data_IF_226989818894
#
_entry.id   IF_226989818894
#
_cell.length_a   1.000
_cell.length_b   1.000
_cell.length_c   1.000
_cell.angle_alpha   90.00
_cell.angle_beta   90.00
_cell.angle_gamma   90.00
#
_symmetry.space_group_name_H-M   'P 1'
#
loop_
_entity.id
_entity.type
_entity.pdbx_description
1 polymer ?
#
# COMPACT_ATOMS: atom_id res chain seq x y z
N UNK A 1 -34.30 5.59 -0.14
CA UNK A 1 -32.62 4.64 0.90
C UNK A 1 -32.45 5.90 1.95
N UNK A 2 -31.59 5.56 2.69
CA UNK A 2 -31.57 7.03 3.77
C UNK A 2 -29.83 6.31 4.24
N UNK A 3 -29.15 5.05 3.88
CA UNK A 3 -28.08 5.40 3.95
C UNK A 3 -27.35 3.95 3.31
N UNK A 4 -25.99 3.80 3.58
CA UNK A 4 -25.37 2.97 3.03
C UNK A 4 -24.35 2.62 3.72
N UNK A 5 -23.81 1.17 3.41
CA UNK A 5 -22.31 1.33 4.33
C UNK A 5 -21.44 0.26 3.39
N UNK A 6 -20.32 0.39 3.10
CA UNK A 6 -19.60 -0.53 1.89
C UNK A 6 -17.92 -0.60 2.52
N UNK A 7 -18.35 -1.64 3.05
CA UNK A 7 -16.48 -2.54 2.97
C UNK A 7 -16.54 -3.63 2.16
N UNK A 8 -15.05 -2.84 1.81
CA UNK A 8 -14.01 -3.29 0.94
C UNK A 8 -12.71 -4.08 1.80
N UNK A 9 -12.36 -5.20 0.93
CA UNK A 9 -11.18 -6.42 1.52
C UNK A 9 -10.44 -6.01 0.42
N UNK A 10 -8.94 -5.27 0.23
CA UNK A 10 -8.77 -4.94 -0.78
C UNK A 10 -7.09 -5.56 -0.60
N UNK A 11 -6.39 -6.68 -1.69
CA UNK A 11 -5.68 -7.74 -1.13
C UNK A 11 -4.20 -6.56 -1.91
N UNK A 12 -4.43 -5.93 -2.79
CA UNK A 12 -3.29 -5.03 -3.08
C UNK A 12 -3.72 -3.25 -2.36
N UNK A 13 -2.00 -2.37 -3.40
CA UNK A 13 -2.03 -1.49 -2.78
C UNK A 13 -2.44 -0.24 -3.44
N UNK A 14 -3.40 -0.68 -4.91
CA UNK A 14 -3.79 -0.17 -5.52
C UNK A 14 -4.90 0.68 -5.49
N UNK A 15 -5.42 1.63 -6.46
CA UNK A 15 -6.83 2.10 -6.14
C UNK A 15 -8.17 1.60 -6.44
N UNK A 16 -9.21 1.57 -5.80
CA UNK A 16 -9.80 0.79 -5.95
C UNK A 16 -11.35 1.24 -6.09
N UNK A 17 -11.63 2.65 -5.87
CA UNK A 17 -12.98 3.56 -6.06
C UNK A 17 -13.35 4.25 -7.18
N UNK A 18 -13.15 3.96 -8.24
CA UNK A 18 -13.65 4.70 -9.10
C UNK A 18 -15.06 4.31 -9.88
N UNK A 19 -15.59 3.20 -9.31
CA UNK A 19 -16.41 2.62 -9.96
C UNK A 19 -17.56 3.99 -9.39
N UNK A 20 -18.91 3.62 -11.12
CA UNK A 20 -20.05 4.89 -10.11
C UNK A 20 -21.04 4.03 -9.08
N UNK A 21 -22.12 4.81 -8.73
CA UNK A 21 -23.57 4.02 -7.85
C UNK A 21 -24.63 4.48 -9.52
N UNK A 22 -24.77 3.55 -9.44
CA UNK A 22 -26.02 3.43 -10.82
C UNK A 22 -27.51 3.04 -9.53
N UNK A 23 -28.19 4.01 -9.58
CA UNK A 23 -29.32 3.47 -8.66
C UNK A 23 -30.69 3.60 -9.55
N UNK A 24 -31.62 2.86 -10.13
CA UNK A 24 -32.63 2.73 -10.30
C UNK A 24 -33.85 2.97 -9.85
N UNK A 25 -34.90 3.53 -10.27
CA UNK A 25 -36.37 3.97 -9.09
C UNK A 25 -37.42 3.11 -10.46
N UNK A 26 -38.38 2.66 -9.82
CA UNK A 26 -39.30 2.36 -10.25
C UNK A 26 -39.44 1.36 -11.51
N UNK A 27 -38.50 0.81 -11.91
CA UNK A 27 -38.13 0.16 -12.95
C UNK A 27 -37.57 0.84 -14.59
N UNK A 28 -36.84 2.01 -14.43
CA UNK A 28 -36.42 2.82 -15.28
C UNK A 28 -35.45 1.72 -16.03
N UNK A 29 -35.16 2.28 -16.80
CA UNK A 29 -34.32 1.11 -18.14
C UNK A 29 -33.45 1.96 -18.14
N UNK A 30 -32.88 3.47 -17.49
CA UNK A 30 -31.39 3.69 -17.20
C UNK A 30 -31.69 4.61 -16.33
N UNK A 31 -30.31 4.58 -15.40
CA UNK A 31 -30.21 4.92 -14.15
C UNK A 31 -30.93 6.72 -13.70
N UNK A 32 -31.76 6.24 -12.46
CA UNK A 32 -32.03 7.44 -12.24
C UNK A 32 -30.75 8.46 -11.54
N UNK A 33 -29.88 7.85 -11.07
CA UNK A 33 -29.01 8.37 -10.53
C UNK A 33 -27.68 7.86 -11.26
N UNK A 34 -27.14 8.88 -11.73
CA UNK A 34 -25.35 8.01 -12.11
C UNK A 34 -24.72 9.01 -11.25
N UNK A 35 -23.63 7.92 -10.81
CA UNK A 35 -22.16 8.60 -9.31
C UNK A 35 -21.26 8.61 -10.69
N UNK A 36 -20.03 9.10 -10.34
CA UNK A 36 -19.01 9.54 -10.42
C UNK A 36 -17.98 8.80 -10.37
N UNK A 37 -18.06 8.18 -8.84
CA UNK A 37 -16.47 7.16 -8.13
C UNK A 37 -17.26 7.23 -6.57
N UNK A 38 -16.76 5.87 -6.24
CA UNK A 38 -17.53 5.46 -5.07
C UNK A 38 -16.67 6.46 -4.02
N UNK A 39 -15.39 7.00 -4.05
CA UNK A 39 -15.29 7.69 -3.28
C UNK A 39 -15.65 9.35 -2.81
N UNK A 40 -16.25 9.33 -4.05
CA UNK A 40 -17.13 10.61 -4.48
C UNK A 40 -18.53 10.55 -3.29
N UNK A 41 -18.75 9.68 -3.46
CA UNK A 41 -20.41 8.87 -2.81
C UNK A 41 -20.21 9.56 -0.88
N UNK A 42 -19.20 8.98 -0.73
CA UNK A 42 -18.70 8.65 0.36
C UNK A 42 -18.05 9.71 0.72
N UNK A 43 -17.89 11.03 0.33
CA UNK A 43 -17.62 12.28 0.84
C UNK A 43 -15.96 12.72 0.79
N UNK A 44 -15.11 11.87 -0.23
CA UNK A 44 -13.36 12.57 0.11
C UNK A 44 -12.83 12.07 -1.88
N UNK A 45 -11.66 12.80 -2.02
CA UNK A 45 -11.09 12.61 -2.89
C UNK A 45 -10.03 11.99 -3.25
N UNK A 46 -9.40 11.61 -4.01
CA UNK A 46 -7.97 11.06 -4.52
C UNK A 46 -7.34 10.50 -3.02
N UNK A 47 -8.26 9.42 -2.92
CA UNK A 47 -8.11 8.31 -1.89
C UNK A 47 -8.08 9.11 -0.40
N UNK A 48 -7.98 8.25 0.57
CA UNK A 48 -8.25 8.92 1.66
C UNK A 48 -7.12 7.85 2.59
N UNK A 49 -6.32 8.00 3.24
CA UNK A 49 -5.30 7.13 4.11
C UNK A 49 -5.81 7.16 5.61
N UNK A 50 -6.31 8.07 6.12
CA UNK A 50 -6.86 7.76 7.40
C UNK A 50 -8.39 7.59 7.82
N UNK A 51 -9.04 7.66 8.94
CA UNK A 51 -10.63 7.46 9.19
C UNK A 51 -10.62 9.40 9.47
N UNK A 52 -11.68 9.27 9.43
CA UNK A 52 -12.56 10.62 9.34
C UNK A 52 -14.10 9.88 9.71
N UNK A 53 -14.88 10.80 10.40
CA UNK A 53 -16.47 11.16 10.70
C UNK A 53 -16.83 12.58 10.95
N UNK A 54 -17.60 12.71 9.91
CA UNK A 54 -18.64 13.75 9.19
C UNK A 54 -20.01 13.72 9.39
N UNK A 55 -20.97 14.40 9.44
CA UNK A 55 -22.69 14.18 9.83
C UNK A 55 -22.84 13.44 9.34
N UNK A 56 -22.64 13.25 7.70
CA UNK A 56 -23.21 12.20 6.99
C UNK A 56 -22.63 11.12 6.07
N UNK A 57 -21.22 11.36 6.51
CA UNK A 57 -19.74 10.42 6.07
C UNK A 57 -19.28 10.31 6.68
N UNK A 58 -18.28 8.86 6.44
CA UNK A 58 -17.01 8.67 7.46
C UNK A 58 -16.58 7.24 6.65
N UNK A 59 -14.74 7.28 6.96
CA UNK A 59 -14.33 6.10 6.82
C UNK A 59 -13.66 5.97 8.44
N UNK A 60 -14.76 4.56 8.99
CA UNK A 60 -15.03 4.31 10.13
C UNK A 60 -13.45 2.97 9.70
N UNK A 61 -12.88 2.61 8.92
CA UNK A 61 -11.74 2.19 9.55
C UNK A 61 -10.81 1.82 7.82
N UNK A 62 -9.93 1.80 7.76
CA UNK A 62 -8.89 1.91 6.88
C UNK A 62 -7.08 1.49 7.29
N UNK A 63 -7.15 0.41 6.97
CA UNK A 63 -6.19 -0.48 7.49
C UNK A 63 -4.90 -0.39 7.28
N UNK A 64 -4.82 0.19 5.47
CA UNK A 64 -3.54 0.07 5.05
C UNK A 64 -2.67 1.25 4.64
N UNK A 65 -1.20 1.72 4.53
CA UNK A 65 -0.95 2.65 3.66
C UNK A 65 -1.64 2.66 2.25
N UNK A 66 -1.89 3.43 1.36
CA UNK A 66 -2.44 3.85 0.46
C UNK A 66 -4.13 2.92 0.51
N UNK A 67 -4.35 2.35 -0.75
CA UNK A 67 -5.82 1.70 -0.75
C UNK A 67 -5.84 0.65 -0.20
N UNK A 68 -4.81 -0.48 0.18
CA UNK A 68 -4.89 -1.51 0.64
C UNK A 68 -5.21 -1.86 1.91
N UNK A 69 -6.09 -2.91 2.34
CA UNK A 69 -6.43 -3.66 3.36
C UNK A 69 -7.89 -3.57 3.43
N UNK A 70 -8.72 -3.45 4.80
CA UNK A 70 -10.11 -3.73 4.77
C UNK A 70 -10.12 -1.69 4.94
N UNK A 71 -11.23 -1.66 4.25
CA UNK A 71 -11.65 -0.48 4.58
C UNK A 71 -13.21 -0.29 4.52
N UNK A 72 -13.63 0.68 5.74
CA UNK A 72 -15.61 0.58 5.79
C UNK A 72 -16.01 1.59 5.26
N UNK A 73 -16.55 2.24 4.56
CA UNK A 73 -17.52 3.92 4.40
C UNK A 73 -18.80 3.56 4.86
N UNK A 74 -19.12 4.47 5.04
CA UNK A 74 -20.66 5.26 5.42
C UNK A 74 -21.23 6.34 5.04
N UNK A 75 -22.40 5.75 4.67
CA UNK A 75 -23.26 7.44 4.30
C UNK A 75 -24.68 7.46 4.70
N UNK A 76 -25.28 8.34 4.70
CA UNK A 76 -26.17 8.83 5.36
C UNK A 76 -26.65 10.05 4.52
N UNK A 77 -27.98 9.42 3.77
CA UNK A 77 -28.79 10.31 2.99
C UNK A 77 -30.13 11.05 3.31
N UNK A 78 -29.06 12.01 4.59
CA UNK A 78 -30.24 12.51 5.65
C UNK A 78 -31.20 13.74 5.10
N UNK A 79 -30.57 14.73 3.87
CA UNK A 79 -30.93 15.74 3.47
C UNK A 79 -31.51 15.75 2.09
N UNK A 80 -30.98 14.50 1.63
CA UNK A 80 -30.62 13.75 -0.05
C UNK A 80 -31.48 12.48 -0.06
N UNK A 81 -32.61 12.14 0.73
CA UNK A 81 -32.92 10.44 0.57
C UNK A 81 -33.54 10.15 -0.64
N UNK A 82 -33.08 8.94 -0.85
CA UNK A 82 -33.78 8.80 -2.02
C UNK A 82 -34.95 7.81 -2.54
N UNK A 83 -36.10 8.91 -2.90
CA UNK A 83 -37.41 8.21 -3.06
C UNK A 83 -37.90 7.46 -3.80
N UNK A 84 -38.62 6.55 -4.03
CA UNK A 84 -39.07 5.26 -4.87
C UNK A 84 -40.34 4.90 -4.24
N UNK A 85 -41.39 4.85 -5.35
CA UNK A 85 -42.99 3.88 -4.73
C UNK A 85 -43.19 2.64 -4.82
N UNK A 86 -42.08 2.04 -6.09
CA UNK A 86 -42.60 0.65 -6.14
C UNK A 86 -41.38 -0.27 -6.03
N UNK A 87 -40.19 -0.03 -6.57
CA UNK A 87 -38.94 -0.54 -6.38
C UNK A 87 -37.97 0.59 -6.69
N UNK A 88 -36.67 0.10 -5.98
CA UNK A 88 -35.54 0.65 -5.75
C UNK A 88 -34.38 -0.50 -6.35
N UNK A 89 -33.81 0.22 -6.96
CA UNK A 89 -32.51 -1.06 -7.32
C UNK A 89 -31.44 0.09 -7.00
N UNK A 90 -29.89 -0.62 -6.29
CA UNK A 90 -29.09 0.02 -5.76
C UNK A 90 -27.39 -0.63 -6.76
N UNK A 91 -27.01 -0.23 -7.23
CA UNK A 91 -25.54 -0.55 -7.97
C UNK A 91 -24.67 0.12 -7.36
N UNK A 92 -23.67 -0.50 -6.85
CA UNK A 92 -22.13 0.04 -7.08
C UNK A 92 -21.33 -0.83 -7.88
N UNK A 93 -20.91 0.21 -8.81
CA UNK A 93 -19.87 -0.46 -10.34
C UNK A 93 -18.39 -1.06 -9.26
N UNK A 94 -17.95 -1.99 -9.42
CA UNK A 94 -16.67 -2.58 -9.30
C UNK A 94 -15.61 -2.05 -10.16
N UNK A 95 -15.11 -0.94 -9.81
CA UNK A 95 -13.62 -0.41 -10.73
C UNK A 95 -12.36 -0.18 -10.46
N UNK A 96 -11.45 -1.14 -10.30
CA UNK A 96 -10.03 -1.27 -9.56
C UNK A 96 -9.14 -1.04 -10.89
N UNK A 97 -7.74 -0.41 -10.38
CA UNK A 97 -7.21 0.00 -11.37
C UNK A 97 -5.93 -1.38 -11.58
N UNK A 98 -6.42 -2.13 -11.06
CA UNK A 98 -5.48 -3.71 -11.20
C UNK A 98 -6.40 -4.94 -11.09
N UNK A 99 -6.08 -5.79 -11.98
CA UNK A 99 -6.67 -6.99 -11.93
C UNK A 99 -6.25 -7.44 -10.18
N UNK A 100 -6.95 -7.84 -9.48
CA UNK A 100 -6.59 -8.55 -8.38
C UNK A 100 -8.13 -9.43 -7.77
N UNK A 101 -8.04 -10.16 -6.66
CA UNK A 101 -9.21 -10.33 -6.23
C UNK A 101 -9.85 -9.84 -5.18
N UNK A 102 -10.24 -8.42 -5.10
CA UNK A 102 -11.09 -7.63 -3.97
C UNK A 102 -12.17 -8.39 -3.46
N UNK A 103 -12.79 -8.41 -1.94
CA UNK A 103 -14.23 -8.41 -1.35
C UNK A 103 -14.92 -6.89 -1.48
N UNK A 104 -15.73 -7.41 -1.84
CA UNK A 104 -16.56 -6.05 -2.12
C UNK A 104 -18.18 -6.19 -1.06
N UNK A 105 -18.58 -5.95 0.13
CA UNK A 105 -19.70 -5.77 0.90
C UNK A 105 -20.49 -4.57 0.82
N UNK A 106 -21.95 -4.44 0.69
CA UNK A 106 -22.84 -3.48 0.93
C UNK A 106 -23.87 -3.74 1.20
N UNK A 107 -24.06 -1.89 2.66
CA UNK A 107 -25.53 -2.64 2.94
C UNK A 107 -26.26 -1.77 2.46
N UNK A 108 -27.45 -1.69 2.38
CA UNK A 108 -28.57 -0.40 2.08
C UNK A 108 -29.68 -0.19 3.13
N UNK A 109 -29.31 1.02 3.57
CA UNK A 109 -30.96 1.12 4.28
C UNK A 109 -32.07 1.69 3.80
N UNK A 110 -33.27 1.33 4.06
CA UNK A 110 -34.15 2.11 3.63
C UNK A 110 -35.49 1.84 4.49
N UNK A 111 -36.72 2.38 3.93
CA UNK A 111 -37.64 2.75 4.68
C UNK A 111 -38.87 2.06 3.84
N UNK A 112 -39.32 1.17 4.02
CA UNK A 112 -40.62 0.45 3.56
C UNK A 112 -42.23 0.91 3.48
N UNK A 113 -43.18 -0.03 3.13
CA UNK A 113 -44.13 -0.45 3.68
C UNK A 113 -44.24 -1.42 4.31
N UNK A 114 -45.07 -1.86 5.37
CA UNK A 114 -45.52 -2.42 6.08
C UNK A 114 -45.80 -4.23 4.96
N UNK A 115 -44.88 -5.04 5.45
CA UNK A 115 -45.34 -6.53 4.47
C UNK A 115 -44.46 -6.11 3.02
N UNK A 116 -43.17 -5.15 2.50
CA UNK A 116 -43.04 -4.83 1.07
C UNK A 116 -41.92 -6.20 1.50
N UNK A 117 -41.88 -6.76 0.22
CA UNK A 117 -40.10 -7.52 -0.13
C UNK A 117 -39.29 -7.29 0.19
N UNK A 118 -38.30 -7.61 1.07
CA UNK A 118 -37.11 -7.81 1.01
C UNK A 118 -36.23 -8.14 0.14
N UNK A 119 -35.14 -7.91 0.16
CA UNK A 119 -33.77 -9.18 -0.51
C UNK A 119 -33.72 -10.07 -0.24
N UNK A 120 -32.93 -11.44 -0.82
CA UNK A 120 -33.10 -12.58 -0.55
C UNK A 120 -31.97 -12.66 0.78
N UNK A 121 -32.41 -13.56 1.70
CA UNK A 121 -31.89 -13.65 2.98
C UNK A 121 -30.39 -14.12 2.54
N UNK A 122 -29.04 -13.34 3.01
CA UNK A 122 -27.86 -13.48 3.09
C UNK A 122 -27.38 -14.38 3.83
N UNK A 123 -26.70 -16.00 2.92
CA UNK A 123 -26.16 -16.56 3.83
C UNK A 123 -24.97 -16.38 4.73
N UNK A 124 -24.97 -16.18 6.02
CA UNK A 124 -24.06 -15.77 7.21
C UNK A 124 -22.56 -16.39 7.00
N UNK A 125 -22.65 -17.59 5.94
CA UNK A 125 -21.08 -17.76 5.84
C UNK A 125 -20.22 -16.99 4.61
N UNK A 126 -21.11 -16.05 3.80
CA UNK A 126 -20.55 -15.36 2.63
C UNK A 126 -19.99 -14.19 3.82
N UNK A 127 -20.82 -13.90 4.41
CA UNK A 127 -19.91 -12.72 5.65
C UNK A 127 -19.06 -12.88 6.66
N UNK A 128 -18.05 -13.80 6.83
CA UNK A 128 -16.99 -14.17 6.94
C UNK A 128 -16.03 -13.30 7.14
N UNK A 129 -15.28 -13.05 7.94
CA UNK A 129 -13.77 -12.02 7.58
C UNK A 129 -13.28 -12.48 6.60
N UNK A 130 -12.45 -11.62 5.53
CA UNK A 130 -11.65 -12.07 4.78
C UNK A 130 -10.28 -11.88 5.08
N UNK A 131 -9.43 -12.97 5.57
CA UNK A 131 -8.13 -13.02 5.88
C UNK A 131 -7.38 -12.45 4.46
N UNK A 132 -7.00 -11.32 4.37
CA UNK A 132 -6.23 -10.90 3.26
C UNK A 132 -4.55 -11.23 3.56
N UNK A 133 -4.31 -12.47 4.60
CA UNK A 133 -2.70 -12.77 5.38
C UNK A 133 -1.93 -11.61 5.05
N UNK A 134 -0.60 -11.98 5.66
CA UNK A 134 0.64 -10.93 5.61
C UNK A 134 0.56 -10.10 4.53
N UNK A 135 0.83 -8.77 4.23
CA UNK A 135 0.94 -7.91 3.33
C UNK A 135 2.03 -7.24 3.35
N UNK A 136 2.77 -7.07 2.02
CA UNK A 136 3.80 -6.02 2.14
C UNK A 136 3.27 -4.87 1.44
N UNK A 137 3.54 -3.49 2.37
CA UNK A 137 4.07 -2.44 2.31
C UNK A 137 5.01 -1.91 1.59
N UNK A 138 4.64 -1.30 0.45
CA UNK A 138 5.72 -0.39 0.03
C UNK A 138 5.96 0.72 1.12
N UNK A 139 7.31 1.07 1.62
CA UNK A 139 7.16 2.26 2.26
C UNK A 139 7.83 3.04 1.45
N UNK A 140 7.76 4.65 1.68
CA UNK A 140 8.52 5.23 1.42
C UNK A 140 10.30 4.81 0.95
N UNK A 141 11.07 4.82 -0.14
CA UNK A 141 12.32 4.71 -0.33
C UNK A 141 13.51 5.58 0.90
N UNK A 142 14.68 4.65 1.61
CA UNK A 142 15.43 5.66 2.34
C UNK A 142 16.41 6.02 1.60
N UNK A 143 16.52 7.27 1.59
CA UNK A 143 17.93 7.82 0.63
C UNK A 143 18.82 7.55 1.49
N UNK A 144 20.05 6.27 0.89
CA UNK A 144 21.09 5.88 1.62
C UNK A 144 21.79 7.23 1.92
N UNK A 145 22.12 7.89 1.07
CA UNK A 145 23.08 9.30 1.34
C UNK A 145 22.49 9.93 2.91
N UNK A 146 20.96 10.10 2.77
CA UNK A 146 20.61 10.16 3.76
C UNK A 146 20.33 9.97 5.25
N UNK A 147 20.93 9.13 4.99
CA UNK A 147 20.69 8.18 6.34
C UNK A 147 22.10 8.47 7.06
N UNK A 148 23.12 8.02 8.22
CA UNK A 148 23.81 7.94 9.28
C UNK A 148 24.65 6.91 8.81
N UNK A 149 25.58 6.85 8.75
CA UNK A 149 26.87 5.38 7.97
C UNK A 149 28.33 5.78 8.46
N UNK A 150 28.85 4.28 8.90
CA UNK A 150 30.19 4.50 9.35
C UNK A 150 30.85 3.19 8.02
N UNK A 151 32.20 3.87 8.15
CA UNK A 151 32.89 3.27 7.41
C UNK A 151 34.17 2.46 8.37
N UNK A 152 34.11 0.97 8.45
CA UNK A 152 35.19 0.81 9.13
C UNK A 152 36.18 -0.23 8.25
N UNK A 153 36.93 0.49 7.62
CA UNK A 153 37.45 0.31 6.99
C UNK A 153 37.41 0.96 5.05
N UNK A 154 37.79 1.33 4.13
CA UNK A 154 38.22 2.22 2.78
C UNK A 154 37.27 3.60 3.42
N UNK A 155 37.00 4.67 2.36
CA UNK A 155 35.95 5.62 2.80
C UNK A 155 35.07 5.71 1.60
N UNK A 156 33.55 6.18 2.91
CA UNK A 156 32.53 6.10 2.56
C UNK A 156 31.67 7.84 2.68
N UNK A 157 31.44 8.45 1.71
CA UNK A 157 31.19 9.52 1.09
C UNK A 157 30.15 9.83 0.12
N UNK A 158 29.02 11.03 0.71
CA UNK A 158 28.35 11.33 -0.60
C UNK A 158 28.42 11.91 -1.24
N UNK A 159 28.45 11.13 -2.83
CA UNK A 159 28.66 12.20 -3.79
C UNK A 159 27.63 12.51 -4.78
N UNK A 160 27.53 13.06 -6.03
CA UNK A 160 26.97 13.81 -6.93
C UNK A 160 26.69 12.86 -8.34
N UNK A 161 25.59 12.22 -8.71
CA UNK A 161 25.10 11.15 -9.38
C UNK A 161 24.21 11.71 -10.18
N UNK A 162 24.04 12.01 -11.23
CA UNK A 162 22.64 12.78 -11.90
C UNK A 162 21.42 11.84 -12.19
N UNK A 163 21.56 10.91 -12.63
CA UNK A 163 20.82 9.90 -12.65
C UNK A 163 20.51 9.04 -11.45
N UNK A 164 20.29 9.50 -9.49
CA UNK A 164 19.70 9.34 -8.91
C UNK A 164 18.48 9.89 -8.63
N UNK A 165 18.51 9.47 -7.76
CA UNK A 165 17.16 10.36 -6.64
C UNK A 165 17.69 11.70 -6.13
N UNK A 166 17.69 12.89 -5.80
CA UNK A 166 18.16 13.67 -5.08
C UNK A 166 19.37 14.28 -5.95
N UNK A 167 19.94 13.67 -7.23
CA UNK A 167 20.81 13.37 -7.81
C UNK A 167 22.28 13.20 -6.76
N UNK A 168 22.52 12.74 -5.70
CA UNK A 168 23.10 12.09 -4.74
C UNK A 168 22.76 10.67 -4.44
N UNK A 169 24.75 10.39 -4.23
CA UNK A 169 24.65 8.71 -3.79
C UNK A 169 25.73 8.16 -2.52
N UNK A 170 25.26 7.22 -1.85
CA UNK A 170 26.15 7.23 -1.29
C UNK A 170 27.63 6.22 -1.71
N UNK A 171 28.21 6.44 -1.50
CA UNK A 171 29.54 5.59 -2.45
C UNK A 171 30.76 5.32 -1.03
N UNK A 172 31.22 3.98 -1.56
CA UNK A 172 32.04 3.30 -0.64
C UNK A 172 33.03 3.31 -1.34
N UNK A 173 34.28 3.87 -1.09
CA UNK A 173 35.37 3.30 -2.00
C UNK A 173 36.47 2.85 -1.34
N UNK A 174 37.57 2.22 -1.68
CA UNK A 174 38.58 1.36 -1.47
C UNK A 174 39.04 0.34 0.32
N UNK A 175 37.67 -0.04 -0.12
CA UNK A 175 37.30 -1.03 0.75
C UNK A 175 38.21 -2.32 0.45
N UNK A 176 38.93 -2.60 1.43
CA UNK A 176 39.60 -3.97 1.42
C UNK A 176 38.35 -5.20 1.42
N UNK A 177 39.01 -6.43 1.38
CA UNK A 177 38.19 -7.24 1.45
C UNK A 177 37.91 -7.61 3.20
N UNK A 178 37.04 -8.04 3.56
CA UNK A 178 36.43 -7.95 5.06
C UNK A 178 36.19 -6.72 5.62
N UNK A 179 36.59 -5.59 5.08
CA UNK A 179 36.10 -4.24 5.55
C UNK A 179 34.08 -3.93 5.36
N UNK A 180 33.67 -3.29 6.46
CA UNK A 180 32.35 -3.05 6.68
C UNK A 180 31.84 -1.48 6.52
N UNK A 181 30.75 -1.41 5.82
CA UNK A 181 30.12 -0.41 5.92
C UNK A 181 28.80 -0.45 6.73
N UNK A 182 28.27 0.45 8.26
CA UNK A 182 26.80 0.31 8.57
C UNK A 182 26.36 1.51 8.06
N UNK A 183 24.96 1.48 7.86
CA UNK A 183 23.99 2.72 6.97
C UNK A 183 23.08 1.75 8.25
N UNK A 184 22.49 3.13 9.20
CA UNK A 184 21.36 3.18 10.37
C UNK A 184 20.41 3.41 9.88
N UNK A 185 19.02 2.97 9.87
CA UNK A 185 18.09 3.59 9.73
C UNK A 185 16.79 2.98 10.77
N UNK A 186 15.48 3.83 10.73
CA UNK A 186 14.43 3.71 11.31
C UNK A 186 13.02 3.27 10.92
N UNK A 187 12.95 2.30 11.69
CA UNK A 187 11.18 1.84 11.44
C UNK A 187 10.54 2.65 12.66
N UNK A 188 9.60 2.66 12.19
CA UNK A 188 7.99 3.74 13.31
C UNK A 188 7.40 2.66 13.92
N UNK A 189 7.55 0.90 13.61
CA UNK A 189 6.74 0.46 14.28
C UNK A 189 7.51 -1.33 14.11
N UNK A 190 8.22 -1.72 15.48
CA UNK A 190 8.34 -2.75 15.08
C UNK A 190 7.78 -3.95 14.29
N UNK A 191 8.26 -4.88 13.64
CA UNK A 191 7.46 -5.76 12.43
C UNK A 191 8.49 -6.84 11.96
N UNK A 192 7.66 -7.46 10.99
CA UNK A 192 7.99 -7.65 9.25
C UNK A 192 8.37 -7.29 8.57
N UNK A 193 9.90 -6.52 7.97
CA UNK A 193 9.96 -6.28 6.65
C UNK A 193 10.76 -7.08 5.69
N UNK A 194 10.29 -6.49 4.47
CA UNK A 194 11.18 -7.23 3.27
C UNK A 194 11.83 -6.08 3.23
N UNK A 195 13.62 -6.25 3.17
CA UNK A 195 14.37 -5.24 2.50
C UNK A 195 14.84 -4.98 1.44
N UNK A 196 14.76 -4.28 0.72
CA UNK A 196 15.35 -3.95 -0.23
C UNK A 196 16.18 -3.01 -0.60
N UNK A 197 16.95 -3.10 -1.57
CA UNK A 197 18.50 -2.32 -1.75
C UNK A 197 18.09 -1.05 -3.23
N UNK A 198 18.42 -0.11 -3.69
CA UNK A 198 18.57 0.08 -5.21
C UNK A 198 20.17 0.37 -5.01
N UNK A 199 20.55 -0.66 -5.91
CA UNK A 199 22.16 -0.27 -6.28
C UNK A 199 22.83 0.10 -7.35
N UNK A 200 23.78 0.94 -7.51
CA UNK A 200 24.13 1.12 -8.50
C UNK A 200 25.60 -0.11 -8.93
N UNK A 201 25.57 0.07 -10.19
CA UNK A 201 26.68 -0.95 -10.86
C UNK A 201 27.77 -0.52 -11.73
N UNK A 202 28.78 -0.44 -11.43
CA UNK A 202 29.62 -0.04 -12.48
C UNK A 202 30.86 -0.65 -12.46
N UNK A 203 32.33 -0.20 -13.81
CA UNK A 203 33.19 -1.09 -14.14
C UNK A 203 34.16 -1.46 -12.49
N UNK A 204 34.17 -0.18 -12.32
CA UNK A 204 34.82 0.06 -10.94
C UNK A 204 34.45 -0.83 -9.68
N UNK A 205 33.03 -1.16 -9.65
CA UNK A 205 32.38 -1.63 -8.06
C UNK A 205 32.67 -2.96 -8.06
N UNK A 206 33.03 -3.87 -6.96
CA UNK A 206 33.38 -4.90 -6.10
C UNK A 206 31.79 -6.03 -6.13
N UNK A 207 32.13 -6.98 -5.01
CA UNK A 207 31.56 -7.89 -4.23
C UNK A 207 31.13 -8.05 -3.38
N UNK A 208 29.80 -7.58 -2.34
CA UNK A 208 29.56 -7.11 -1.32
C UNK A 208 28.21 -8.52 -0.58
N UNK A 209 28.87 -8.58 0.42
CA UNK A 209 27.36 -9.41 1.21
C UNK A 209 26.79 -8.58 2.40
N UNK A 210 25.48 -8.39 2.52
CA UNK A 210 24.82 -7.22 3.21
C UNK A 210 24.19 -8.37 4.27
N UNK A 211 23.97 -7.85 5.59
CA UNK A 211 23.14 -8.00 6.66
C UNK A 211 22.30 -7.27 7.23
N UNK A 212 21.27 -7.54 8.04
CA UNK A 212 20.36 -6.82 8.66
C UNK A 212 20.13 -6.88 9.89
N UNK A 213 20.35 -6.21 10.85
CA UNK A 213 20.76 -6.38 12.32
C UNK A 213 21.39 -7.54 12.86
N UNK A 214 22.66 -7.55 11.82
CA UNK A 214 23.09 -8.88 11.92
C UNK A 214 22.86 -9.93 11.23
N UNK A 215 21.97 -10.35 11.08
CA UNK A 215 21.02 -11.36 10.14
C UNK A 215 21.63 -11.47 8.31
N UNK A 216 21.91 -11.97 7.74
CA UNK A 216 22.92 -12.02 6.66
C UNK A 216 21.23 -12.41 5.46
N UNK A 217 21.31 -11.44 4.48
CA UNK A 217 20.44 -11.61 3.46
C UNK A 217 20.51 -13.02 3.06
N UNK A 218 19.36 -13.29 2.37
CA UNK A 218 18.64 -14.50 1.80
C UNK A 218 19.43 -14.80 0.55
N UNK A 219 20.20 -14.02 -0.25
CA UNK A 219 20.85 -14.67 -1.14
C UNK A 219 22.48 -14.36 -1.44
N UNK A 220 23.29 -14.84 -1.59
CA UNK A 220 24.22 -14.44 -1.36
C UNK A 220 25.27 -13.42 -1.74
N UNK A 221 26.67 -13.26 -1.95
CA UNK A 221 27.56 -12.31 -2.47
C UNK A 221 26.82 -11.36 -3.75
N UNK A 222 26.02 -10.24 -3.66
CA UNK A 222 26.18 -9.76 -4.73
C UNK A 222 27.14 -8.91 -5.49
N UNK A 223 27.37 -8.90 -6.92
CA UNK A 223 28.42 -8.53 -7.74
C UNK A 223 27.60 -7.29 -8.49
N UNK A 224 28.41 -6.48 -8.23
CA UNK A 224 28.11 -4.85 -8.10
C UNK A 224 28.87 -4.54 -9.58
N UNK A 225 29.39 -5.37 -9.91
CA UNK A 225 30.10 -4.68 -11.21
C UNK A 225 29.74 -4.86 -12.53
N UNK A 226 29.38 -3.79 -13.49
CA UNK A 226 28.84 -4.01 -15.03
C UNK A 226 29.32 -2.92 -15.59
N UNK A 227 30.03 -3.31 -17.18
CA UNK A 227 30.43 -2.53 -18.23
C UNK A 227 30.44 -1.08 -18.49
N UNK A 228 28.99 -0.67 -18.11
CA UNK A 228 28.43 0.58 -17.98
C UNK A 228 27.69 1.03 -16.61
N UNK A 229 27.31 2.33 -16.21
CA UNK A 229 26.42 2.52 -15.04
C UNK A 229 25.14 1.70 -15.46
N UNK A 230 25.13 1.17 -14.27
CA UNK A 230 23.71 0.27 -14.36
C UNK A 230 23.16 0.31 -12.81
N UNK A 231 21.90 -0.24 -12.65
CA UNK A 231 21.51 -0.58 -11.08
C UNK A 231 20.65 -1.89 -11.16
N UNK A 232 20.32 -2.19 -9.97
CA UNK A 232 20.29 -3.44 -9.22
C UNK A 232 19.32 -2.92 -8.37
N UNK A 233 18.30 -3.84 -8.06
CA UNK A 233 17.41 -3.86 -6.43
C UNK A 233 16.86 -5.37 -6.20
N UNK A 234 18.29 -5.68 -5.61
CA UNK A 234 18.25 -6.93 -5.11
C UNK A 234 17.05 -6.99 -3.80
N UNK A 235 16.65 -7.81 -3.24
CA UNK A 235 15.66 -8.62 -2.35
C UNK A 235 16.86 -8.99 -1.31
N UNK A 236 16.61 -8.24 -0.34
CA UNK A 236 17.75 -8.84 0.92
C UNK A 236 17.13 -10.08 1.50
N UNK A 237 15.63 -9.81 2.11
CA UNK A 237 15.40 -11.35 2.34
C UNK A 237 13.70 -10.19 3.62
N UNK A 238 13.00 -11.08 4.14
CA UNK A 238 12.38 -10.40 5.10
C UNK A 238 12.72 -10.70 6.57
N UNK A 239 13.24 -9.10 7.32
CA UNK A 239 13.68 -9.34 8.56
C UNK A 239 12.68 -8.97 9.86
N UNK A 240 13.10 -9.28 10.99
CA UNK A 240 12.17 -8.66 12.44
C UNK A 240 13.30 -7.00 12.12
N UNK A 241 12.31 -6.17 12.39
CA UNK A 241 12.91 -5.01 12.57
C UNK A 241 12.08 -4.38 13.95
N UNK A 242 13.23 -4.04 14.61
CA UNK A 242 12.85 -2.99 16.10
C UNK A 242 12.26 -2.06 15.77
N UNK A 243 11.05 -1.27 16.76
CA UNK A 243 11.07 0.25 16.82
C UNK A 243 12.39 0.81 16.93
N UNK A 244 12.69 2.17 15.82
CA UNK A 244 13.72 2.85 16.02
C UNK A 244 15.12 2.21 15.34
N UNK A 245 16.10 2.21 15.63
CA UNK A 245 17.17 2.76 14.97
C UNK A 245 17.56 0.93 14.78
N UNK A 246 17.95 0.25 13.54
CA UNK A 246 17.67 -0.60 12.64
C UNK A 246 19.46 -0.50 11.86
N UNK A 247 20.17 -1.64 11.41
CA UNK A 247 21.37 -1.83 11.23
C UNK A 247 21.93 -2.45 9.97
N UNK A 248 21.39 -1.87 8.57
CA UNK A 248 21.98 -2.44 7.36
C UNK A 248 23.62 -2.55 7.25
N UNK A 249 24.45 -3.74 7.21
CA UNK A 249 25.72 -4.09 6.52
C UNK A 249 26.43 -4.53 5.42
N UNK A 250 26.52 -3.76 4.91
CA UNK A 250 27.63 -4.31 3.58
C UNK A 250 28.82 -4.31 3.82
N UNK A 251 28.90 -5.47 3.55
CA UNK A 251 30.73 -6.05 3.20
C UNK A 251 31.24 -6.50 2.52
N UNK A 252 32.67 -6.00 2.51
CA UNK A 252 33.45 -6.03 0.99
C UNK A 252 34.18 -7.35 1.00
N UNK A 253 34.03 -7.89 -0.37
CA UNK A 253 34.23 -9.53 -0.47
C UNK A 253 35.25 -9.30 -1.26
N UNK A 254 36.13 -11.07 -1.48
CA UNK A 254 37.28 -10.80 -2.44
C UNK A 254 36.98 -10.86 -3.18
N UNK A 255 37.48 -10.06 -4.76
CA UNK A 255 37.11 -10.33 -6.36
C UNK A 255 36.46 -11.64 -6.53
#
# INVERSE_FOLDING_TARGET
VVGTVYGIANPVLIWWGEGDQKISVDGESFPSTFGTGTEDDYGFAYGHNGTFARPYHAQTRVDGPASGGHISLNRWYVLDALPYRNSIRFDQEIWHWMPCDPTWAQVVYWYAAPGSPGPAAIDPATLAPVDLGVREYMLEPLEGEALRFTAHGGAAARERLANCSGAEHLVWKDAPPGARLEVQFTVLKAGRYAVELNLCKSPDYGRFGFAVNGEPGAFGPLDCYSESLDWTRPRLGVFNLVEGTNTLEARALAP
#
